data_IF_659064677761
#
_entry.id   IF_659064677761
#
_cell.length_a   1.000
_cell.length_b   1.000
_cell.length_c   1.000
_cell.angle_alpha   90.00
_cell.angle_beta   90.00
_cell.angle_gamma   90.00
#
_symmetry.space_group_name_H-M   'P 1'
#
loop_
_entity.id
_entity.type
_entity.pdbx_description
1 polymer ?
#
# COMPACT_ATOMS: atom_id res chain seq x y z
N UNK A 1 26.34 28.26 21.33
CA UNK A 1 25.29 28.19 20.83
C UNK A 1 24.93 26.93 21.01
N UNK A 2 23.29 27.43 22.13
CA UNK A 2 22.51 26.07 22.22
C UNK A 2 21.93 25.12 21.02
N UNK A 3 22.07 23.88 21.50
CA UNK A 3 21.47 23.07 20.02
C UNK A 3 20.33 22.79 20.19
N UNK A 4 19.01 23.46 19.80
CA UNK A 4 17.90 23.42 20.13
C UNK A 4 17.36 21.92 19.50
N UNK A 5 18.59 21.08 19.15
CA UNK A 5 17.99 19.25 18.83
C UNK A 5 17.98 19.30 20.38
N UNK A 6 19.09 19.63 21.24
CA UNK A 6 19.38 18.82 22.38
C UNK A 6 18.31 19.18 23.75
N UNK A 7 18.32 20.94 23.12
CA UNK A 7 16.82 20.88 24.38
C UNK A 7 15.75 20.39 24.35
N UNK A 8 15.51 20.53 22.63
CA UNK A 8 13.95 19.29 22.67
C UNK A 8 14.10 17.93 23.35
N UNK A 9 15.08 17.37 23.06
CA UNK A 9 15.74 16.24 23.58
C UNK A 9 15.45 16.35 25.40
N UNK A 10 16.13 16.90 25.66
CA UNK A 10 16.00 16.98 27.14
C UNK A 10 14.71 17.54 27.48
N UNK A 11 13.42 18.50 27.04
CA UNK A 11 12.29 18.57 27.05
C UNK A 11 11.16 17.42 27.51
N UNK A 12 11.97 16.58 26.25
CA UNK A 12 10.73 15.34 26.05
C UNK A 12 11.25 14.12 26.98
N UNK A 13 12.66 14.06 27.38
CA UNK A 13 13.05 13.10 28.42
C UNK A 13 12.56 13.28 29.98
N UNK A 14 12.45 14.79 30.09
CA UNK A 14 12.03 15.47 31.41
C UNK A 14 10.82 15.45 31.50
N UNK A 15 9.49 15.53 30.16
CA UNK A 15 8.09 14.92 30.32
C UNK A 15 7.66 13.32 30.25
N UNK A 16 8.41 12.65 29.80
CA UNK A 16 8.29 11.23 30.26
C UNK A 16 9.12 11.01 31.63
N UNK A 17 8.08 9.77 32.24
CA UNK A 17 8.06 9.53 33.69
C UNK A 17 9.49 8.47 33.41
N UNK A 18 10.05 8.73 34.70
CA UNK A 18 11.42 8.00 35.12
C UNK A 18 11.00 6.95 35.18
N UNK A 19 9.74 6.20 35.07
CA UNK A 19 9.14 4.76 35.67
C UNK A 19 9.87 3.82 34.23
N UNK A 20 11.06 2.72 34.55
CA UNK A 20 11.55 1.36 33.98
C UNK A 20 10.00 0.54 33.64
N UNK A 21 9.42 1.22 33.04
CA UNK A 21 7.86 0.09 32.56
C UNK A 21 8.62 -0.84 31.43
N UNK A 22 8.34 -1.93 32.27
CA UNK A 22 8.27 -3.44 31.65
C UNK A 22 7.28 -3.58 30.06
N UNK A 23 7.64 -2.10 29.14
CA UNK A 23 6.64 -1.60 27.92
C UNK A 23 6.41 -3.11 27.25
N UNK A 24 6.67 -4.33 27.71
CA UNK A 24 5.79 -5.65 27.19
C UNK A 24 4.58 -5.73 27.85
N UNK A 25 4.21 -6.13 29.59
CA UNK A 25 3.59 -5.97 30.34
C UNK A 25 2.35 -4.97 30.56
N UNK A 26 2.67 -3.13 29.93
CA UNK A 26 1.75 -2.16 29.72
C UNK A 26 1.00 -2.73 28.19
N UNK A 27 1.90 -3.32 27.09
CA UNK A 27 1.58 -3.13 25.86
C UNK A 27 0.75 -4.36 25.96
N UNK A 28 0.54 -5.12 26.38
CA UNK A 28 -0.53 -6.77 26.85
C UNK A 28 -1.56 -6.21 27.31
N UNK A 29 -1.41 -5.50 28.30
CA UNK A 29 -2.94 -4.93 29.04
C UNK A 29 -3.41 -4.16 28.14
N UNK A 30 -3.19 -3.52 27.26
CA UNK A 30 -4.00 -2.43 26.36
C UNK A 30 -5.29 -3.40 26.12
N UNK A 31 -6.47 -2.92 26.36
CA UNK A 31 -7.76 -3.59 25.65
C UNK A 31 -7.70 -3.36 24.32
N UNK A 32 -7.52 -4.46 23.38
CA UNK A 32 -8.18 -4.77 22.18
C UNK A 32 -9.17 -5.00 21.93
N UNK A 33 -10.32 -3.53 21.98
CA UNK A 33 -11.75 -4.48 21.32
C UNK A 33 -12.02 -4.16 20.00
N UNK A 34 -11.15 -4.40 19.30
CA UNK A 34 -11.09 -4.23 17.31
C UNK A 34 -11.82 -5.81 17.03
N UNK A 35 -12.66 -5.34 16.32
CA UNK A 35 -12.93 -6.90 15.46
C UNK A 35 -11.89 -7.70 14.70
N UNK A 36 -11.46 -8.81 15.46
CA UNK A 36 -10.69 -10.04 15.23
C UNK A 36 -11.04 -10.75 13.90
N UNK A 37 -12.24 -10.71 13.46
CA UNK A 37 -13.07 -11.37 12.20
C UNK A 37 -14.36 -10.49 12.16
N UNK A 38 -14.38 -10.75 11.25
CA UNK A 38 -15.74 -10.24 10.57
C UNK A 38 -16.84 -11.48 10.49
N UNK A 39 -17.92 -11.64 10.59
CA UNK A 39 -19.43 -12.50 9.81
C UNK A 39 -19.52 -12.40 8.40
N UNK A 40 -18.99 -11.31 7.79
CA UNK A 40 -18.85 -11.07 6.63
C UNK A 40 -18.63 -12.03 5.35
N UNK A 41 -19.34 -12.44 4.38
CA UNK A 41 -19.17 -13.49 3.28
C UNK A 41 -18.11 -13.05 2.48
N UNK A 42 -17.39 -14.13 1.68
CA UNK A 42 -15.88 -13.18 1.02
C UNK A 42 -16.73 -12.26 0.19
N UNK A 43 -18.00 -12.70 -0.54
CA UNK A 43 -18.67 -11.68 -1.61
C UNK A 43 -18.81 -10.27 -0.63
N UNK A 44 -19.04 -10.74 0.42
CA UNK A 44 -19.76 -9.18 1.04
C UNK A 44 -18.09 -8.37 1.43
N UNK A 45 -17.10 -8.95 1.79
CA UNK A 45 -15.73 -8.04 1.84
C UNK A 45 -15.49 -7.49 0.57
N UNK A 46 -15.29 -8.39 -0.29
CA UNK A 46 -15.53 -7.59 -1.73
C UNK A 46 -16.38 -6.62 -2.04
N UNK A 47 -17.15 -6.49 -2.10
CA UNK A 47 -18.22 -5.98 -2.02
C UNK A 47 -17.94 -4.50 -1.26
N UNK A 48 -17.64 -4.64 -0.06
CA UNK A 48 -16.94 -3.39 0.83
C UNK A 48 -15.65 -2.72 0.44
N UNK A 49 -14.66 -4.02 -0.25
CA UNK A 49 -13.01 -3.33 -0.31
C UNK A 49 -13.66 -2.47 -1.80
N UNK A 50 -14.46 -3.09 -2.71
CA UNK A 50 -14.78 -1.92 -3.92
C UNK A 50 -15.04 -0.40 -3.34
N UNK A 51 -16.16 -0.70 -2.76
CA UNK A 51 -16.99 0.61 -2.21
C UNK A 51 -15.94 1.27 -1.19
N UNK A 52 -15.43 1.17 -0.75
CA UNK A 52 -13.92 1.82 0.19
C UNK A 52 -12.98 2.57 -0.87
N UNK A 53 -12.85 1.67 -1.74
CA UNK A 53 -11.44 2.40 -3.09
C UNK A 53 -12.31 3.38 -3.87
N UNK A 54 -13.66 3.01 -4.13
CA UNK A 54 -14.60 4.53 -4.69
C UNK A 54 -14.83 5.40 -4.38
N UNK A 55 -15.05 5.23 -2.71
CA UNK A 55 -14.87 6.08 -2.17
C UNK A 55 -13.82 7.22 -2.12
N UNK A 56 -12.26 6.71 -2.28
CA UNK A 56 -11.33 7.30 -2.50
C UNK A 56 -11.10 7.82 -4.17
N UNK A 57 -12.03 7.70 -4.72
CA UNK A 57 -11.96 7.90 -6.35
C UNK A 57 -11.16 7.61 -6.87
N UNK A 58 -11.06 5.83 -6.53
CA UNK A 58 -10.02 4.80 -7.17
C UNK A 58 -11.04 4.46 -8.20
N UNK A 59 -10.60 4.38 -9.90
CA UNK A 59 -11.08 3.24 -10.16
C UNK A 59 -11.07 2.03 -10.30
N UNK A 60 -12.09 0.73 -10.35
CA UNK A 60 -12.24 -0.38 -9.80
C UNK A 60 -12.35 -1.20 -11.03
N UNK A 61 -12.02 -2.20 -11.54
CA UNK A 61 -12.18 -3.32 -13.07
C UNK A 61 -12.03 -4.57 -12.00
N UNK A 62 -13.06 -5.04 -12.31
CA UNK A 62 -13.60 -6.47 -11.78
C UNK A 62 -13.29 -7.57 -13.09
N UNK A 63 -12.29 -8.10 -13.19
CA UNK A 63 -12.20 -9.46 -14.17
C UNK A 63 -11.56 -10.84 -13.79
N UNK A 64 -12.08 -11.80 -14.39
CA UNK A 64 -11.07 -13.14 -14.31
C UNK A 64 -9.56 -13.10 -14.29
N UNK A 65 -8.58 -13.70 -13.41
CA UNK A 65 -7.40 -14.21 -13.70
C UNK A 65 -6.96 -14.13 -14.96
N UNK A 66 -7.14 -14.66 -16.10
CA UNK A 66 -7.23 -14.50 -17.69
C UNK A 66 -7.36 -13.34 -18.14
N UNK A 67 -7.94 -12.45 -17.68
CA UNK A 67 -8.34 -11.04 -18.14
C UNK A 67 -7.45 -10.04 -17.32
N UNK A 68 -6.84 -10.43 -16.78
CA UNK A 68 -5.98 -9.31 -16.08
C UNK A 68 -5.09 -8.32 -17.05
N UNK A 69 -4.19 -8.72 -17.81
CA UNK A 69 -3.82 -8.12 -18.81
C UNK A 69 -4.62 -7.08 -20.13
N UNK A 70 -5.44 -7.64 -20.47
CA UNK A 70 -5.98 -7.20 -21.49
C UNK A 70 -7.00 -5.88 -20.67
N UNK A 71 -7.14 -6.44 -19.48
CA UNK A 71 -8.09 -4.97 -18.42
C UNK A 71 -6.91 -4.05 -18.25
N UNK A 72 -5.70 -4.30 -17.61
CA UNK A 72 -4.67 -3.72 -17.37
C UNK A 72 -4.56 -2.73 -19.03
N UNK A 73 -4.45 -3.37 -20.10
CA UNK A 73 -4.36 -2.50 -21.02
C UNK A 73 -4.95 -1.45 -21.39
N UNK A 74 -6.33 -1.84 -21.31
CA UNK A 74 -7.52 -0.96 -21.50
C UNK A 74 -7.38 0.19 -20.93
N UNK A 75 -7.05 -0.05 -19.58
CA UNK A 75 -7.02 1.18 -18.08
C UNK A 75 -5.78 2.08 -18.70
N UNK A 76 -4.84 1.68 -19.15
CA UNK A 76 -2.91 2.06 -19.24
C UNK A 76 -3.31 2.85 -20.60
N UNK A 77 -3.92 2.45 -21.47
CA UNK A 77 -4.23 2.42 -23.14
C UNK A 77 -5.41 4.30 -22.69
N UNK A 78 -6.35 4.02 -21.67
CA UNK A 78 -7.34 5.04 -21.61
C UNK A 78 -7.01 6.61 -20.92
N UNK A 79 -5.59 6.06 -20.21
CA UNK A 79 -4.75 6.98 -19.49
C UNK A 79 -3.99 7.44 -20.23
N UNK A 80 -3.35 6.90 -21.05
CA UNK A 80 -2.19 7.84 -22.05
C UNK A 80 -0.80 7.34 -21.54
N UNK A 81 -0.97 5.81 -20.33
CA UNK A 81 0.22 5.39 -20.04
C UNK A 81 0.96 4.07 -21.39
N UNK A 82 2.47 4.93 -21.35
CA UNK A 82 3.08 3.53 -22.37
C UNK A 82 4.68 3.09 -21.43
N UNK A 83 4.97 3.26 -20.67
CA UNK A 83 5.75 2.76 -19.94
C UNK A 83 5.13 2.97 -17.99
N UNK A 84 5.77 1.84 -17.57
CA UNK A 84 5.56 1.56 -15.97
C UNK A 84 6.63 0.99 -15.28
N UNK A 85 6.88 1.20 -13.90
CA UNK A 85 7.50 0.21 -13.30
C UNK A 85 7.05 -0.94 -12.98
N UNK A 86 7.70 -2.25 -12.37
CA UNK A 86 6.99 -2.95 -12.66
C UNK A 86 8.33 -3.54 -10.72
N UNK A 87 7.74 -4.38 -10.17
CA UNK A 87 8.42 -5.10 -8.88
C UNK A 87 8.96 -6.14 -9.67
N UNK A 88 9.82 -6.64 -9.12
CA UNK A 88 10.92 -8.04 -9.21
C UNK A 88 9.72 -9.37 -8.75
N UNK A 89 9.26 -10.16 -9.80
CA UNK A 89 8.29 -11.18 -9.47
C UNK A 89 6.94 -11.01 -9.89
N UNK A 90 6.64 -9.94 -10.06
CA UNK A 90 5.25 -9.79 -10.79
C UNK A 90 5.42 -11.02 -12.11
N UNK A 91 3.91 -11.77 -11.81
CA UNK A 91 3.42 -12.94 -13.41
C UNK A 91 3.53 -11.97 -14.83
N UNK A 92 4.02 -12.88 -15.26
CA UNK A 92 4.60 -11.97 -17.07
C UNK A 92 3.15 -11.94 -17.65
N UNK A 93 2.26 -12.81 -17.03
CA UNK A 93 1.22 -12.63 -17.71
C UNK A 93 0.01 -11.81 -18.03
N UNK A 94 0.61 -11.20 -16.50
CA UNK A 94 -0.53 -9.69 -16.08
C UNK A 94 -0.13 -8.75 -16.98
N UNK A 95 1.03 -8.60 -18.00
CA UNK A 95 1.66 -7.67 -18.16
C UNK A 95 1.15 -7.33 -19.69
N UNK A 96 0.55 -6.44 -20.25
CA UNK A 96 0.24 -6.15 -21.22
C UNK A 96 1.48 -6.13 -22.60
N UNK A 97 1.69 -6.96 -23.44
CA UNK A 97 2.39 -7.01 -24.76
C UNK A 97 2.52 -5.80 -24.89
N UNK A 98 2.01 -4.76 -25.33
CA UNK A 98 1.79 -3.00 -25.83
C UNK A 98 2.60 -2.15 -24.99
N UNK A 99 3.62 -2.69 -24.25
CA UNK A 99 3.51 -1.21 -23.04
C UNK A 99 5.35 -2.07 -22.71
N UNK A 100 5.67 -0.89 -22.12
CA UNK A 100 6.82 -0.94 -21.26
C UNK A 100 7.14 -1.04 -20.27
N UNK A 101 7.98 -2.15 -19.63
CA UNK A 101 7.83 -2.52 -18.16
C UNK A 101 9.65 -2.40 -17.88
N UNK A 102 9.59 -1.49 -16.74
CA UNK A 102 10.97 -1.65 -16.01
C UNK A 102 10.94 -2.56 -14.99
N UNK A 103 11.72 -3.18 -14.76
CA UNK A 103 11.46 -4.11 -13.52
C UNK A 103 12.90 -3.19 -11.90
N UNK A 104 11.87 -2.47 -11.37
CA UNK A 104 12.53 -2.19 -9.87
C UNK A 104 13.46 -3.15 -9.51
N UNK A 105 14.70 -3.13 -9.61
CA UNK A 105 16.06 -4.18 -8.82
C UNK A 105 16.63 -3.00 -8.19
N UNK A 106 16.16 -1.77 -7.73
CA UNK A 106 16.86 -0.28 -7.19
C UNK A 106 17.40 0.33 -7.45
N UNK A 107 15.78 1.02 -8.51
CA UNK A 107 15.86 2.51 -9.31
C UNK A 107 16.19 3.24 -8.48
N UNK A 108 16.81 4.21 -8.95
CA UNK A 108 17.04 5.49 -8.04
C UNK A 108 15.52 6.32 -8.12
N UNK A 109 15.29 7.20 -6.74
CA UNK A 109 14.13 7.70 -6.43
C UNK A 109 13.95 8.94 -7.79
N UNK A 110 14.94 9.40 -8.94
CA UNK A 110 14.61 10.33 -9.85
C UNK A 110 14.10 9.16 -11.04
N UNK A 111 14.77 7.79 -11.03
CA UNK A 111 14.21 6.72 -12.21
C UNK A 111 12.79 6.51 -11.87
N UNK A 112 12.19 6.94 -10.44
CA UNK A 112 10.84 6.34 -10.08
C UNK A 112 9.77 7.52 -10.42
N UNK A 113 10.84 9.01 -10.04
CA UNK A 113 9.96 10.23 -10.03
C UNK A 113 9.54 10.18 -11.96
N UNK A 114 10.75 10.27 -12.74
CA UNK A 114 10.60 9.89 -14.14
C UNK A 114 9.29 9.01 -14.85
N UNK A 115 9.00 8.04 -13.58
CA UNK A 115 8.15 7.05 -14.52
C UNK A 115 6.55 7.22 -14.59
N UNK A 116 6.28 6.98 -15.22
CA UNK A 116 4.33 7.10 -15.66
C UNK A 116 3.91 6.29 -14.80
N UNK A 117 4.22 5.55 -14.15
CA UNK A 117 3.05 4.53 -12.86
C UNK A 117 4.21 3.77 -12.66
N UNK A 118 3.18 3.11 -11.43
CA UNK A 118 3.73 1.76 -11.27
C UNK A 118 2.46 0.49 -11.66
N UNK A 119 2.87 -0.65 -11.66
CA UNK A 119 2.15 -1.70 -11.86
C UNK A 119 2.54 -2.25 -11.09
N UNK A 120 1.52 -2.93 -9.46
CA UNK A 120 1.60 -3.65 -8.79
C UNK A 120 1.16 -4.89 -8.46
N UNK A 121 1.31 -5.97 -7.71
CA UNK A 121 0.13 -6.82 -7.31
C UNK A 121 -0.23 -6.57 -5.79
N UNK A 122 -0.93 -7.21 -5.16
CA UNK A 122 -1.14 -7.20 -3.71
C UNK A 122 -1.60 -8.61 -3.23
N UNK A 123 -0.48 -9.02 -1.75
CA UNK A 123 -0.90 -10.79 -1.77
C UNK A 123 -2.40 -10.61 -0.55
N UNK A 124 -2.58 -9.36 0.17
CA UNK A 124 -3.95 -9.21 0.83
C UNK A 124 -4.38 -7.76 0.77
N UNK A 125 -5.38 -7.25 0.78
CA UNK A 125 -6.43 -6.52 1.16
C UNK A 125 -7.17 -6.32 2.54
N UNK A 126 -7.04 -5.26 3.16
CA UNK A 126 -8.12 -4.77 4.23
C UNK A 126 -9.29 -4.16 3.82
N UNK A 127 -10.59 -4.42 4.07
CA UNK A 127 -11.57 -3.79 4.20
C UNK A 127 -12.06 -3.39 5.77
N UNK A 128 -12.50 -2.61 6.07
CA UNK A 128 -13.07 -1.95 7.35
C UNK A 128 -14.30 -1.64 6.94
#
# INVERSE_FOLDING_TARGET
MSNSREEVLQNIRRALPAAKRERTADYDAIPRCYLQGGNDSPEERVHLFIDRLEDYGTGVYQCPEGGISTTAADVLLARGFHGLVVPAGIPQTWLPPSFTFTTDTGLSYTDLDESEGVFTGCAAAIAL
#
